data_IF_294801200512
#
_entry.id   IF_294801200512
#
_cell.length_a   1.000
_cell.length_b   1.000
_cell.length_c   1.000
_cell.angle_alpha   90.00
_cell.angle_beta   90.00
_cell.angle_gamma   90.00
#
_symmetry.space_group_name_H-M   'P 1'
#
loop_
_entity.id
_entity.type
_entity.pdbx_description
1 polymer ?
#
# COMPACT_ATOMS: atom_id res chain seq x y z
N UNK A 1 11.09 12.96 20.39
CA UNK A 1 11.00 13.99 19.77
C UNK A 1 9.63 14.06 19.22
N UNK A 2 8.63 15.30 19.62
CA UNK A 2 7.45 15.67 19.48
C UNK A 2 6.72 15.39 18.50
N UNK A 3 5.48 15.34 17.65
CA UNK A 3 5.35 15.07 16.63
C UNK A 3 3.62 16.00 16.96
N UNK A 4 3.74 16.70 15.93
CA UNK A 4 2.03 17.62 15.63
C UNK A 4 1.61 16.84 14.69
N UNK A 5 0.08 16.35 15.02
CA UNK A 5 -0.74 16.15 14.44
C UNK A 5 -1.77 16.97 13.66
N UNK A 6 -1.65 17.21 12.43
CA UNK A 6 -2.91 18.10 12.01
C UNK A 6 -3.62 16.84 10.99
N UNK A 7 -4.93 17.55 11.48
CA UNK A 7 -6.46 16.35 11.16
C UNK A 7 -7.06 17.54 10.31
N UNK A 8 -6.99 18.33 10.12
CA UNK A 8 -8.24 19.00 9.55
C UNK A 8 -7.78 19.39 8.15
N UNK A 9 -8.09 19.17 6.99
CA UNK A 9 -8.05 19.34 5.61
C UNK A 9 -7.57 20.26 5.27
N UNK A 10 -7.68 21.74 5.59
CA UNK A 10 -7.12 23.14 5.90
C UNK A 10 -5.51 23.12 5.80
N UNK A 11 -5.02 22.22 6.99
CA UNK A 11 -3.68 22.29 7.52
C UNK A 11 -2.92 21.86 6.25
N UNK A 12 -3.18 20.88 5.53
CA UNK A 12 -2.08 20.49 4.10
C UNK A 12 -2.00 21.84 3.58
N UNK A 13 -3.24 22.85 3.11
CA UNK A 13 -2.80 24.24 2.63
C UNK A 13 -1.74 25.13 3.53
N UNK A 14 -2.02 25.33 4.84
CA UNK A 14 -1.41 26.12 5.79
C UNK A 14 -0.36 25.75 6.11
N UNK A 15 0.56 24.30 5.74
CA UNK A 15 1.33 23.73 5.90
C UNK A 15 2.33 24.33 4.47
N UNK A 16 1.92 24.25 3.53
CA UNK A 16 2.53 24.64 2.06
C UNK A 16 2.87 26.46 2.45
N UNK A 17 2.35 27.01 3.06
CA UNK A 17 2.78 28.99 3.20
C UNK A 17 3.22 29.07 4.43
N UNK A 18 3.38 27.97 5.30
CA UNK A 18 4.50 28.18 6.57
C UNK A 18 4.91 27.53 6.63
N UNK A 19 6.32 28.15 6.31
CA UNK A 19 7.62 26.86 6.48
C UNK A 19 8.78 26.96 7.87
N UNK A 20 8.39 27.92 8.97
CA UNK A 20 8.83 28.08 9.83
C UNK A 20 8.01 28.71 10.79
N UNK A 21 8.62 28.63 12.16
CA UNK A 21 7.54 29.48 13.33
C UNK A 21 9.21 29.18 14.16
N UNK A 22 9.48 30.46 15.06
CA UNK A 22 10.30 31.11 15.98
C UNK A 22 11.51 30.30 15.47
N UNK A 23 12.05 30.61 13.91
CA UNK A 23 13.08 30.10 13.43
C UNK A 23 13.58 28.60 13.61
N UNK A 24 12.47 28.02 13.65
CA UNK A 24 12.05 26.08 13.51
C UNK A 24 11.42 25.66 12.20
N UNK A 25 11.83 24.86 11.24
CA UNK A 25 11.59 24.52 10.18
C UNK A 25 10.67 23.13 10.49
N UNK A 26 9.37 23.43 9.78
CA UNK A 26 8.63 22.08 9.30
C UNK A 26 9.00 21.12 8.93
N UNK A 27 8.78 20.01 9.63
CA UNK A 27 9.56 18.22 8.68
C UNK A 27 8.23 17.81 8.44
N UNK A 28 7.87 17.27 7.38
CA UNK A 28 6.79 16.46 7.28
C UNK A 28 7.27 15.03 7.35
N UNK A 29 6.75 14.05 8.29
CA UNK A 29 6.84 12.64 8.60
C UNK A 29 6.79 11.84 7.14
N UNK A 30 5.93 12.31 6.60
CA UNK A 30 5.23 11.21 5.46
C UNK A 30 6.18 11.39 4.13
N UNK A 31 7.13 12.28 4.11
CA UNK A 31 7.82 13.18 2.90
C UNK A 31 9.01 12.63 2.96
N UNK A 32 9.90 12.69 1.76
CA UNK A 32 11.18 12.86 1.72
C UNK A 32 11.86 13.97 2.59
N UNK A 33 13.17 13.98 2.99
CA UNK A 33 14.13 15.20 3.75
C UNK A 33 13.88 15.05 4.91
N UNK A 34 13.35 14.16 5.54
CA UNK A 34 13.36 14.13 7.30
C UNK A 34 14.62 13.63 7.67
N UNK A 35 15.43 14.31 8.21
CA UNK A 35 16.91 13.33 8.89
C UNK A 35 16.62 13.88 10.73
N UNK A 36 17.16 12.35 11.18
CA UNK A 36 17.45 12.39 12.80
C UNK A 36 18.46 12.96 12.99
N UNK A 37 19.12 13.23 13.99
CA UNK A 37 20.36 13.23 14.75
C UNK A 37 20.44 12.21 14.78
N UNK A 38 22.05 11.51 14.16
CA UNK A 38 22.63 10.70 14.58
C UNK A 38 24.05 10.68 15.01
N UNK A 39 24.01 9.73 16.39
CA UNK A 39 25.59 9.37 16.37
C UNK A 39 26.43 9.08 15.14
N UNK A 40 27.59 9.14 15.27
CA UNK A 40 28.65 8.80 14.27
C UNK A 40 28.83 6.90 14.36
N UNK A 41 28.42 6.07 14.91
CA UNK A 41 27.86 4.58 15.56
C UNK A 41 26.61 4.22 14.47
N UNK A 42 25.82 4.89 14.90
CA UNK A 42 24.51 4.62 13.83
C UNK A 42 24.02 4.91 12.70
N UNK A 43 25.19 6.10 12.22
CA UNK A 43 25.01 6.38 10.72
C UNK A 43 26.05 5.22 10.53
N UNK A 44 27.10 4.83 10.65
CA UNK A 44 28.03 3.74 10.20
C UNK A 44 27.19 2.01 9.92
N UNK A 45 26.01 2.23 11.08
CA UNK A 45 25.58 0.65 10.90
C UNK A 45 24.85 1.28 9.92
N UNK A 46 23.92 2.36 9.53
CA UNK A 46 22.88 2.80 8.72
C UNK A 46 23.99 2.15 6.98
N UNK A 47 25.15 3.03 6.58
CA UNK A 47 26.01 2.34 5.57
C UNK A 47 25.90 1.22 5.32
N UNK A 48 26.54 -0.09 6.59
CA UNK A 48 26.54 -1.11 6.79
C UNK A 48 24.83 -2.18 5.79
N UNK A 49 23.83 -1.54 6.58
CA UNK A 49 22.52 -1.98 6.16
C UNK A 49 22.29 -1.46 5.39
N UNK A 50 22.41 -0.67 4.57
CA UNK A 50 22.44 -0.11 2.90
C UNK A 50 22.49 -0.70 2.18
N UNK A 51 23.90 -1.04 2.00
CA UNK A 51 25.02 -2.02 1.66
C UNK A 51 24.15 -3.53 1.48
N UNK A 52 23.98 -4.01 2.82
CA UNK A 52 23.24 -5.55 2.93
C UNK A 52 21.88 -5.53 2.50
N UNK A 53 21.37 -4.13 2.29
CA UNK A 53 20.15 -4.50 1.70
C UNK A 53 19.66 -3.99 0.39
N UNK A 54 21.23 -3.39 -0.29
CA UNK A 54 21.22 -2.78 -1.95
C UNK A 54 20.68 -3.75 -2.73
N UNK A 55 20.70 -5.06 -2.78
CA UNK A 55 20.36 -6.00 -3.45
C UNK A 55 18.68 -6.01 -3.45
N UNK A 56 18.14 -6.47 -2.38
CA UNK A 56 17.09 -6.71 -1.94
C UNK A 56 16.39 -5.26 -2.66
N UNK A 57 16.41 -3.85 -2.49
CA UNK A 57 15.94 -2.42 -2.78
C UNK A 57 15.58 -2.57 -4.31
N UNK A 58 16.79 -3.29 -5.00
CA UNK A 58 16.69 -3.38 -6.19
C UNK A 58 15.83 -4.14 -7.03
N UNK A 59 15.92 -5.60 -6.53
CA UNK A 59 15.06 -6.45 -7.04
C UNK A 59 13.39 -5.84 -6.35
N UNK A 60 13.09 -5.48 -5.38
CA UNK A 60 11.50 -5.02 -5.07
C UNK A 60 11.71 -3.39 -5.70
N UNK A 61 12.29 -2.89 -6.43
CA UNK A 61 12.09 -1.65 -7.60
C UNK A 61 11.89 -2.18 -8.72
N UNK A 62 12.73 -3.60 -9.00
CA UNK A 62 12.20 -3.88 -10.37
C UNK A 62 10.78 -4.79 -10.26
N UNK A 63 10.51 -6.02 -9.52
CA UNK A 63 9.21 -6.37 -9.48
C UNK A 63 7.77 -4.69 -9.48
N UNK A 64 8.07 -3.94 -8.30
CA UNK A 64 7.29 -2.92 -8.43
C UNK A 64 7.18 -1.52 -9.98
N UNK A 65 8.20 -1.76 -10.56
CA UNK A 65 8.52 -0.97 -11.88
C UNK A 65 8.10 0.63 -11.53
N UNK A 66 7.13 0.74 -12.81
CA UNK A 66 6.51 2.36 -12.12
C UNK A 66 5.71 2.63 -11.43
N UNK A 67 5.37 1.26 -10.32
CA UNK A 67 4.41 2.09 -8.96
C UNK A 67 5.25 3.32 -7.95
N UNK A 68 6.57 2.61 -7.86
CA UNK A 68 7.29 3.52 -7.29
C UNK A 68 8.85 4.10 -7.87
N UNK A 69 9.51 5.10 -7.04
CA UNK A 69 10.24 6.29 -7.77
C UNK A 69 11.17 4.74 -7.49
N UNK A 70 11.91 5.17 -6.27
CA UNK A 70 12.82 4.18 -5.43
C UNK A 70 12.30 2.98 -4.46
N UNK A 71 12.93 2.25 -4.02
CA UNK A 71 13.32 1.53 -3.00
C UNK A 71 14.63 2.19 -2.05
N UNK A 72 14.38 2.48 -0.88
CA UNK A 72 15.28 2.66 0.26
C UNK A 72 15.15 2.05 1.23
N UNK A 73 16.50 1.80 2.16
CA UNK A 73 16.05 1.67 3.80
C UNK A 73 16.07 3.02 4.04
N UNK A 74 15.16 2.86 5.84
CA UNK A 74 14.35 3.26 6.07
C UNK A 74 15.21 3.99 7.49
N UNK A 75 15.17 5.21 7.66
CA UNK A 75 15.62 5.45 9.30
C UNK A 75 14.46 6.00 10.28
N UNK A 76 13.41 6.05 9.91
CA UNK A 76 12.17 6.26 10.92
C UNK A 76 11.19 5.27 11.38
N UNK A 77 11.54 3.85 10.52
CA UNK A 77 10.74 2.62 10.81
C UNK A 77 11.53 2.10 11.95
N UNK A 78 10.33 1.83 13.21
CA UNK A 78 10.74 1.12 14.51
C UNK A 78 9.98 -0.71 14.10
N UNK A 79 8.88 -0.63 14.03
CA UNK A 79 7.74 -1.69 13.94
C UNK A 79 7.41 -2.50 12.51
N UNK A 80 6.67 -1.36 11.94
CA UNK A 80 6.62 -1.92 10.17
C UNK A 80 7.75 -2.20 9.32
N UNK A 81 7.43 -2.97 8.45
CA UNK A 81 8.08 -3.27 7.56
C UNK A 81 8.73 -2.96 6.49
N UNK A 82 7.48 -1.76 6.20
CA UNK A 82 8.26 -0.54 4.87
C UNK A 82 6.95 0.62 4.79
N UNK A 83 6.99 1.38 4.38
CA UNK A 83 6.07 2.47 4.54
C UNK A 83 6.41 2.91 2.89
N UNK A 84 5.13 4.20 2.38
CA UNK A 84 5.15 5.02 1.30
C UNK A 84 5.72 6.19 1.59
N UNK A 85 6.36 6.80 1.42
CA UNK A 85 6.68 8.18 1.45
C UNK A 85 6.77 8.86 0.24
N UNK A 86 6.36 10.42 0.07
CA UNK A 86 5.47 11.09 -0.98
C UNK A 86 7.30 12.15 -1.23
N UNK A 87 7.19 12.28 -1.89
CA UNK A 87 8.48 14.13 -2.61
C UNK A 87 8.24 14.77 -1.83
N UNK A 88 9.58 15.42 -1.55
CA UNK A 88 9.55 16.60 -0.15
C UNK A 88 8.51 17.64 -0.90
N UNK A 89 8.79 18.18 -1.85
CA UNK A 89 7.73 19.24 -3.10
C UNK A 89 6.39 17.98 -3.35
N UNK A 90 6.05 16.91 -3.34
CA UNK A 90 4.61 16.78 -3.93
C UNK A 90 3.61 16.91 -3.02
N UNK A 91 2.73 16.32 -3.68
CA UNK A 91 1.37 16.15 -2.66
C UNK A 91 1.87 14.74 -1.58
N UNK A 92 1.03 15.14 -0.32
CA UNK A 92 1.50 13.77 0.79
C UNK A 92 0.05 12.64 0.34
N UNK A 93 -0.06 11.65 0.73
CA UNK A 93 -1.59 11.10 0.81
C UNK A 93 -2.44 11.57 1.25
N UNK A 94 -2.52 12.87 2.35
CA UNK A 94 -3.48 13.42 2.79
C UNK A 94 -3.96 13.77 1.60
N UNK A 95 -2.97 15.03 1.22
CA UNK A 95 -3.61 15.95 0.58
C UNK A 95 -3.75 15.51 -1.17
N UNK A 96 -3.62 14.41 -1.55
CA UNK A 96 -3.65 13.46 -2.61
C UNK A 96 -5.38 13.20 -2.32
N UNK A 97 -5.62 12.56 -0.99
CA UNK A 97 -6.92 12.26 -1.17
C UNK A 97 -8.10 13.50 -0.60
N UNK A 98 -7.55 14.41 -0.55
CA UNK A 98 -8.81 15.90 -0.71
C UNK A 98 -8.68 16.29 -2.00
N UNK A 99 -7.93 16.01 -2.76
CA UNK A 99 -7.30 16.37 -4.48
C UNK A 99 -8.35 16.26 -5.29
N UNK A 100 -8.16 14.33 -4.60
CA UNK A 100 -9.36 13.41 -5.25
C UNK A 100 -10.80 13.08 -5.07
N UNK A 101 -11.14 14.03 -3.88
CA UNK A 101 -12.36 14.15 -3.35
C UNK A 101 -13.17 15.09 -3.96
N UNK A 102 -12.17 16.36 -4.18
CA UNK A 102 -12.75 17.77 -5.00
C UNK A 102 -13.72 17.25 -6.45
N UNK A 103 -15.16 17.52 -6.04
CA UNK A 103 -15.75 17.40 -7.37
C UNK A 103 -15.74 18.69 -8.59
N UNK A 104 -14.86 19.51 -8.67
CA UNK A 104 -14.66 20.43 -9.40
C UNK A 104 -12.98 20.65 -9.76
N UNK A 105 -12.13 19.39 -10.00
CA UNK A 105 -10.90 19.67 -9.98
C UNK A 105 -10.55 19.76 -11.46
N UNK A 106 -9.50 20.46 -11.97
CA UNK A 106 -8.65 20.31 -13.25
C UNK A 106 -7.99 19.33 -12.93
N UNK A 107 -7.90 18.15 -14.01
CA UNK A 107 -7.39 16.83 -14.04
C UNK A 107 -5.72 17.12 -14.42
N UNK A 108 -5.40 17.96 -15.13
CA UNK A 108 -4.31 18.75 -16.12
C UNK A 108 -3.05 18.73 -14.72
N UNK A 109 -3.24 19.30 -13.70
CA UNK A 109 -2.34 19.58 -12.48
C UNK A 109 -2.01 18.73 -11.89
N UNK A 110 -2.82 17.70 -11.45
CA UNK A 110 -2.88 16.69 -11.00
C UNK A 110 -1.90 15.48 -10.93
N UNK A 111 -0.85 15.36 -12.25
CA UNK A 111 -0.31 13.97 -12.29
C UNK A 111 0.83 14.90 -12.24
N UNK A 112 1.36 16.44 -12.46
CA UNK A 112 2.99 16.68 -12.08
C UNK A 112 3.13 16.94 -10.23
N UNK A 113 1.91 16.83 -9.38
CA UNK A 113 1.66 17.33 -8.19
C UNK A 113 1.52 15.53 -7.38
N UNK A 114 1.07 15.01 -8.12
CA UNK A 114 1.03 13.31 -7.71
C UNK A 114 2.50 12.42 -7.89
N UNK A 115 3.57 12.83 -7.60
CA UNK A 115 4.81 12.19 -7.62
C UNK A 115 4.45 10.73 -7.40
N UNK A 116 5.54 10.17 -8.33
CA UNK A 116 5.52 8.35 -7.95
C UNK A 116 6.20 8.38 -6.29
N UNK A 117 5.82 7.64 -5.46
CA UNK A 117 6.33 7.30 -4.09
C UNK A 117 7.22 6.31 -3.62
N UNK A 118 8.15 6.65 -3.06
CA UNK A 118 9.74 5.99 -2.58
C UNK A 118 8.52 4.73 -1.69
N UNK A 119 9.71 3.87 -1.08
CA UNK A 119 8.96 2.43 -0.80
C UNK A 119 10.61 2.67 0.15
N UNK A 120 9.99 2.72 1.75
CA UNK A 120 11.16 2.84 2.44
C UNK A 120 10.89 1.38 3.16
N UNK A 121 12.23 0.48 3.47
CA UNK A 121 12.01 -0.87 3.97
C UNK A 121 12.51 -0.73 5.63
N UNK A 122 12.68 -1.91 6.61
CA UNK A 122 12.88 -1.73 7.89
C UNK A 122 13.76 -3.00 7.88
N UNK A 123 15.07 -2.27 8.19
CA UNK A 123 16.21 -3.69 7.68
C UNK A 123 16.39 -4.79 8.70
N UNK A 124 15.83 -4.10 10.12
CA UNK A 124 15.43 -4.81 11.56
C UNK A 124 14.11 -5.92 11.16
N UNK A 125 13.03 -5.97 10.79
CA UNK A 125 11.96 -6.46 10.55
C UNK A 125 12.05 -7.92 10.18
N UNK A 126 11.56 -8.66 10.37
CA UNK A 126 11.73 -10.07 10.26
C UNK A 126 11.24 -10.40 8.88
N UNK A 127 10.18 -10.00 8.04
CA UNK A 127 9.60 -9.98 7.02
C UNK A 127 11.05 -8.86 6.59
N UNK A 128 11.40 -8.13 5.99
CA UNK A 128 12.32 -7.82 5.32
C UNK A 128 13.70 -8.95 5.13
N UNK A 129 13.95 -8.87 6.47
CA UNK A 129 15.29 -9.93 6.68
C UNK A 129 15.02 -11.44 5.49
N UNK A 130 13.71 -12.37 5.74
CA UNK A 130 13.40 -13.53 5.01
C UNK A 130 13.38 -13.07 3.33
N UNK A 131 13.24 -12.12 3.52
CA UNK A 131 12.68 -11.60 2.10
C UNK A 131 13.81 -11.26 1.61
N UNK A 132 14.95 -10.47 1.78
CA UNK A 132 16.36 -10.52 1.29
C UNK A 132 16.66 -12.33 1.20
N UNK A 133 16.98 -12.66 2.12
CA UNK A 133 17.57 -14.24 2.19
C UNK A 133 16.81 -14.78 0.98
N UNK A 134 15.40 -14.87 0.92
CA UNK A 134 14.80 -15.48 -0.57
C UNK A 134 15.04 -14.94 -1.84
N UNK A 135 15.63 -13.51 -2.17
CA UNK A 135 15.46 -12.53 -3.01
C UNK A 135 17.00 -13.16 -3.57
N UNK A 136 17.92 -13.09 -2.56
CA UNK A 136 19.63 -14.00 -2.60
C UNK A 136 19.57 -14.95 -3.30
N UNK A 137 18.52 -16.03 -2.66
CA UNK A 137 18.56 -17.35 -2.86
C UNK A 137 18.23 -17.81 -4.72
N UNK A 138 17.20 -16.73 -5.28
CA UNK A 138 16.47 -17.09 -6.24
C UNK A 138 15.69 -15.79 -6.61
N UNK A 139 16.54 -14.94 -7.50
CA UNK A 139 15.61 -13.55 -7.82
C UNK A 139 14.18 -14.03 -8.46
N UNK A 140 13.94 -14.80 -8.83
CA UNK A 140 13.26 -15.63 -9.74
C UNK A 140 11.38 -15.94 -8.85
N UNK A 141 12.24 -15.99 -7.75
CA UNK A 141 11.50 -16.78 -6.62
C UNK A 141 9.77 -15.57 -7.11
N UNK A 142 8.69 -16.94 -7.71
CA UNK A 142 7.37 -15.81 -7.52
C UNK A 142 6.76 -15.59 -6.38
N UNK A 143 6.98 -16.86 -5.45
CA UNK A 143 6.47 -16.10 -3.76
C UNK A 143 6.94 -15.29 -3.57
N UNK A 144 8.33 -14.78 -3.53
CA UNK A 144 8.94 -13.49 -3.26
C UNK A 144 8.25 -12.30 -3.49
N UNK A 145 8.10 -12.38 -5.33
CA UNK A 145 7.55 -11.53 -6.14
C UNK A 145 6.49 -11.37 -5.85
N UNK A 146 5.23 -11.91 -5.71
CA UNK A 146 3.88 -11.67 -4.96
C UNK A 146 3.90 -11.47 -3.17
N UNK A 147 4.58 -11.24 -2.47
CA UNK A 147 4.91 -10.91 -1.54
C UNK A 147 5.11 -9.38 -1.19
N UNK A 148 6.26 -9.06 -2.69
CA UNK A 148 7.03 -7.87 -2.47
C UNK A 148 5.32 -6.77 -3.18
N UNK A 149 4.51 -7.56 -3.83
CA UNK A 149 3.36 -6.68 -4.36
C UNK A 149 2.28 -6.64 -3.08
N UNK A 150 2.56 -7.92 -2.21
CA UNK A 150 0.81 -7.41 -1.29
C UNK A 150 1.50 -6.69 0.29
N UNK A 151 3.16 -6.76 0.13
CA UNK A 151 3.76 -5.59 1.27
C UNK A 151 3.65 -3.92 0.79
N UNK A 152 3.83 -4.05 -0.75
CA UNK A 152 3.52 -2.39 -1.35
C UNK A 152 1.92 -1.97 -1.25
N UNK A 153 1.36 -2.99 -1.72
CA UNK A 153 -0.52 -2.96 -1.29
C UNK A 153 -0.83 -2.28 0.39
N UNK A 154 -0.30 -3.41 1.04
CA UNK A 154 -0.15 -2.97 2.40
C UNK A 154 0.43 -1.72 2.77
N UNK A 155 1.53 -1.14 2.41
CA UNK A 155 2.12 -0.14 2.90
C UNK A 155 1.26 1.52 2.36
N UNK A 156 0.37 0.66 0.66
CA UNK A 156 -0.34 2.26 0.29
C UNK A 156 -1.59 2.08 1.28
N UNK A 157 -2.08 1.21 2.04
CA UNK A 157 -3.29 1.52 2.81
C UNK A 157 -2.75 1.85 4.60
N UNK A 158 -1.31 1.51 4.79
CA UNK A 158 -0.87 2.06 5.51
C UNK A 158 -0.40 3.87 6.12
N UNK A 159 -0.37 3.60 4.87
CA UNK A 159 0.72 5.13 4.58
C UNK A 159 -0.20 5.97 3.79
N UNK A 160 -1.70 5.77 3.91
CA UNK A 160 -2.93 6.54 3.71
C UNK A 160 -3.37 7.03 2.02
N UNK A 161 -2.59 6.42 1.37
CA UNK A 161 -3.31 6.14 0.04
C UNK A 161 -4.21 5.56 -0.59
N UNK A 162 -4.74 5.70 -1.20
CA UNK A 162 -5.72 4.63 -2.11
C UNK A 162 -5.40 3.39 -2.90
N UNK A 163 -5.93 2.20 -2.56
CA UNK A 163 -5.47 1.16 -3.87
C UNK A 163 -6.40 1.89 -5.52
N UNK A 164 -5.24 1.78 -6.18
CA UNK A 164 -5.77 1.89 -7.18
C UNK A 164 -6.78 0.39 -7.97
N UNK A 165 -6.29 -1.13 -7.34
CA UNK A 165 -6.86 -1.99 -7.81
C UNK A 165 -7.15 -3.29 -6.74
N UNK A 166 -8.10 -2.65 -5.85
CA UNK A 166 -8.22 -3.58 -4.60
C UNK A 166 -9.39 -5.13 -5.16
N UNK A 167 -9.21 -5.28 -6.27
CA UNK A 167 -9.90 -6.32 -6.26
C UNK A 167 -8.49 -7.32 -6.91
N UNK A 168 -7.80 -6.86 -7.13
CA UNK A 168 -6.27 -7.70 -7.22
C UNK A 168 -5.66 -8.12 -5.96
N UNK A 169 -5.72 -6.58 -4.47
CA UNK A 169 -5.07 -6.89 -3.50
C UNK A 169 -5.94 -8.00 -2.62
N UNK A 170 -7.16 -8.38 -2.87
CA UNK A 170 -8.19 -9.15 -2.64
C UNK A 170 -7.96 -10.52 -2.90
N UNK A 171 -7.43 -10.59 -3.86
CA UNK A 171 -6.91 -12.11 -4.93
C UNK A 171 -5.91 -12.35 -4.08
N UNK A 172 -4.55 -11.55 -4.12
CA UNK A 172 -3.42 -12.06 -3.44
C UNK A 172 -3.19 -12.09 -1.96
N UNK A 173 -4.41 -11.68 -0.87
CA UNK A 173 -4.65 -12.02 0.21
C UNK A 173 -5.53 -13.17 0.14
N UNK A 174 -6.08 -13.51 -0.77
CA UNK A 174 -6.94 -15.39 -0.62
C UNK A 174 -5.73 -16.55 -1.09
N UNK A 175 -4.51 -15.71 -2.11
CA UNK A 175 -3.71 -16.87 -2.14
C UNK A 175 -2.84 -17.09 -1.27
N UNK A 176 -2.51 -15.72 -0.16
CA UNK A 176 -1.46 -15.85 0.78
C UNK A 176 -2.48 -17.48 2.15
N UNK A 177 -3.78 -16.48 2.22
CA UNK A 177 -4.40 -17.39 3.05
C UNK A 177 -4.69 -19.04 2.42
N UNK A 178 -4.34 -19.32 1.16
CA UNK A 178 -4.87 -20.77 0.63
C UNK A 178 -3.72 -21.19 0.77
N UNK A 179 -2.19 -20.61 0.82
CA UNK A 179 -0.90 -21.17 1.43
C UNK A 179 -0.82 -21.67 2.57
N UNK A 180 -0.92 -20.25 3.35
CA UNK A 180 -1.45 -20.71 5.22
C UNK A 180 -2.05 -21.85 5.34
N UNK A 181 -2.96 -22.63 4.49
CA UNK A 181 -4.13 -23.21 4.81
C UNK A 181 -3.31 -24.45 4.19
N UNK A 182 -2.59 -24.57 3.37
CA UNK A 182 -1.85 -25.81 2.84
C UNK A 182 -2.87 -26.01 1.42
N UNK A 183 -4.01 -24.89 1.14
CA UNK A 183 -4.69 -25.10 0.28
C UNK A 183 -4.21 -25.13 -1.07
N UNK A 184 -4.56 -25.61 -2.31
CA UNK A 184 -4.23 -25.50 -3.86
C UNK A 184 -5.16 -24.49 -4.66
N UNK A 185 -4.74 -24.04 -5.52
CA UNK A 185 -5.51 -23.20 -6.23
C UNK A 185 -7.22 -24.09 -6.94
N UNK A 186 -6.51 -25.37 -6.99
CA UNK A 186 -7.96 -26.03 -7.83
C UNK A 186 -8.99 -26.38 -6.97
N UNK A 187 -8.79 -26.65 -5.14
CA UNK A 187 -9.47 -26.96 -4.09
C UNK A 187 -11.11 -26.44 -4.35
N UNK A 188 -11.40 -25.34 -5.12
CA UNK A 188 -12.69 -24.76 -5.16
C UNK A 188 -13.40 -25.04 -6.34
N UNK A 189 -12.76 -25.67 -7.17
CA UNK A 189 -13.52 -26.46 -8.48
C UNK A 189 -14.40 -27.45 -8.20
N UNK A 190 -14.59 -28.31 -6.44
CA UNK A 190 -15.65 -28.82 -6.43
C UNK A 190 -16.75 -28.82 -5.97
N UNK A 191 -17.38 -27.47 -5.55
CA UNK A 191 -18.47 -26.91 -4.91
C UNK A 191 -19.94 -26.41 -6.10
N UNK A 192 -19.68 -26.78 -7.49
CA UNK A 192 -20.57 -25.35 -7.93
C UNK A 192 -21.01 -26.52 -8.71
N UNK A 193 -21.35 -27.87 -8.75
CA UNK A 193 -21.57 -29.32 -9.06
C UNK A 193 -22.92 -29.69 -7.98
N UNK A 194 -23.93 -29.06 -7.30
CA UNK A 194 -25.14 -29.37 -6.62
C UNK A 194 -26.38 -28.73 -6.31
N UNK A 195 -26.48 -27.95 -7.01
CA UNK A 195 -28.09 -27.48 -6.93
C UNK A 195 -29.23 -27.99 -8.20
N UNK A 196 -29.81 -29.19 -7.74
CA UNK A 196 -30.79 -29.60 -8.37
C UNK A 196 -31.89 -28.62 -8.51
N UNK A 197 -32.78 -27.97 -10.02
CA UNK A 197 -33.24 -27.16 -10.27
C UNK A 197 -34.45 -28.12 -9.96
N UNK A 198 -34.95 -27.03 -8.87
CA UNK A 198 -36.73 -27.37 -8.32
C UNK A 198 -37.85 -27.48 -9.76
N UNK A 199 -38.57 -28.52 -10.03
CA UNK A 199 -39.36 -28.64 -11.13
C UNK A 199 -40.45 -27.21 -11.23
N UNK A 200 -40.71 -26.88 -12.28
CA UNK A 200 -42.01 -25.59 -12.46
C UNK A 200 -43.28 -27.07 -12.32
N UNK A 201 -43.92 -26.54 -11.08
CA UNK A 201 -45.29 -27.10 -11.29
C UNK A 201 -46.61 -26.51 -12.40
N UNK A 202 -46.95 -26.57 -13.25
CA UNK A 202 -48.09 -26.25 -13.75
C UNK A 202 -48.79 -26.94 -13.60
N UNK A 203 -50.20 -26.69 -12.39
CA UNK A 203 -51.54 -27.45 -12.88
C UNK A 203 -52.76 -26.04 -12.96
N UNK A 204 -53.11 -26.23 -13.73
CA UNK A 204 -54.66 -25.15 -14.10
C UNK A 204 -55.45 -26.27 -14.04
N UNK A 205 -56.47 -25.00 -12.77
CA UNK A 205 -57.73 -25.25 -12.04
C UNK A 205 -58.94 -24.41 -12.18
N UNK A 206 -59.78 -24.33 -12.89
CA UNK A 206 -60.67 -22.72 -12.96
C UNK A 206 -61.38 -23.03 -12.14
N UNK A 207 -61.97 -21.62 -11.96
CA UNK A 207 -63.83 -21.54 -11.51
C UNK A 207 -63.54 -20.35 -10.05
N UNK A 208 -64.47 -19.70 -10.04
CA UNK A 208 -65.63 -18.98 -10.34
C UNK A 208 -65.52 -17.38 -9.88
N UNK A 209 -66.20 -16.77 -10.88
CA UNK A 209 -67.39 -15.42 -10.75
C UNK A 209 -67.55 -15.01 -9.45
N UNK A 210 -67.51 -13.94 -9.05
CA UNK A 210 -68.27 -12.90 -8.24
C UNK A 210 -68.09 -11.78 -8.50
N UNK A 211 -69.00 -10.43 -8.88
CA UNK A 211 -68.83 -8.91 -8.82
C UNK A 211 -69.73 -8.86 -7.41
N UNK A 212 -69.35 -7.92 -6.31
CA UNK A 212 -70.53 -7.00 -6.46
C UNK A 212 -69.77 -5.83 -5.50
N UNK A 213 -70.46 -4.91 -6.09
CA UNK A 213 -70.25 -2.96 -5.78
C UNK A 213 -69.19 -2.49 -5.80
#
# INVERSE_FOLDING_TARGET
MEVLFMTDPIDEYVMQQVKDFEDKKFACLTKEGVHFEESEEEKKQREEEKAAFERLCKAMKEVLGDKVEKVVVSDRLATSPCILVTSEFGWSAHMEQIMRNQALRDSSMSTYMMSKKTMEINTTHSIMRELKRRVEADENDKAAKDLIFLLFDTALLTSGFTLDDPTAYAERIHRMIKLGLSLDDGDDEEEVAATPAAPADSSAGTSSMEQVD
#
